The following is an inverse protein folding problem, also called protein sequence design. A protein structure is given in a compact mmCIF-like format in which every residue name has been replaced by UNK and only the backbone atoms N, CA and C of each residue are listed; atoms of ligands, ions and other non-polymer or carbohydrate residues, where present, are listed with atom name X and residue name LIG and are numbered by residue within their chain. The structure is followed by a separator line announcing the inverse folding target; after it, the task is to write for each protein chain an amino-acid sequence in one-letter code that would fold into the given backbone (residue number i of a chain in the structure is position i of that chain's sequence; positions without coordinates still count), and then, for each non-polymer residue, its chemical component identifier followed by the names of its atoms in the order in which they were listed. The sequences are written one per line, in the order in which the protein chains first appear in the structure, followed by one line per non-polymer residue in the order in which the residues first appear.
data_IF_309219233698
#
_entry.id   IF_309219233698
#
_cell.length_a   1.000
_cell.length_b   1.000
_cell.length_c   1.000
_cell.angle_alpha   90.00
_cell.angle_beta   90.00
_cell.angle_gamma   90.00
#
_symmetry.space_group_name_H-M   'P 1'
#
loop_
_entity.id
_entity.type
_entity.pdbx_description
1 polymer ?
#
# COMPACT_ATOMS: atom_id res chain seq x y z
N UNK A 1 -16.46 -3.61 21.55
CA UNK A 1 -15.66 -4.08 20.40
C UNK A 1 -14.64 -5.02 20.83
N UNK A 2 -15.07 -5.93 21.39
CA UNK A 2 -14.31 -7.18 21.13
C UNK A 2 -13.90 -8.17 19.58
N UNK A 3 -12.88 -8.69 19.77
CA UNK A 3 -12.43 -9.40 18.37
C UNK A 3 -11.07 -9.25 17.87
N UNK A 4 -10.48 -9.55 16.49
CA UNK A 4 -9.38 -9.79 16.05
C UNK A 4 -9.23 -7.85 15.78
N UNK A 5 -10.23 -7.41 15.10
CA UNK A 5 -9.86 -5.78 14.89
C UNK A 5 -10.76 -5.02 15.92
N UNK A 6 -11.16 -5.57 16.71
CA UNK A 6 -11.08 -4.81 17.86
C UNK A 6 -10.28 -2.68 17.71
N UNK A 7 -8.95 -3.65 17.51
CA UNK A 7 -8.11 -2.41 17.79
C UNK A 7 -8.26 -0.87 16.55
N UNK A 8 -8.85 -1.17 15.52
CA UNK A 8 -9.23 -0.55 14.97
C UNK A 8 -10.18 0.88 15.12
N UNK A 9 -11.16 0.15 15.90
CA UNK A 9 -11.76 1.29 16.47
C UNK A 9 -10.78 2.58 17.42
N UNK A 10 -9.67 1.98 17.92
CA UNK A 10 -8.69 2.92 18.66
C UNK A 10 -8.38 4.17 17.62
N UNK A 11 -8.04 3.54 16.05
CA UNK A 11 -7.89 3.92 14.64
C UNK A 11 -8.68 5.09 14.17
N UNK A 12 -9.77 5.14 14.78
CA UNK A 12 -11.20 5.80 14.67
C UNK A 12 -11.80 5.03 13.24
N UNK A 13 -11.58 3.89 13.15
CA UNK A 13 -12.87 2.82 12.19
C UNK A 13 -14.43 2.75 13.14
N UNK A 14 -15.12 3.18 12.51
CA UNK A 14 -16.47 2.91 13.16
C UNK A 14 -16.99 0.91 14.03
N UNK A 15 -17.57 1.23 14.30
CA UNK A 15 -17.80 -0.02 15.02
C UNK A 15 -18.94 -0.80 14.03
N UNK A 16 -19.32 -0.39 13.04
CA UNK A 16 -20.36 -1.48 12.02
C UNK A 16 -18.71 -1.85 10.86
N UNK A 17 -17.77 -1.19 10.69
CA UNK A 17 -16.83 -1.68 9.78
C UNK A 17 -15.57 -2.34 10.38
N UNK A 18 -15.59 -2.68 11.70
CA UNK A 18 -14.99 -3.51 12.76
C UNK A 18 -15.70 -4.64 12.94
N UNK A 19 -16.88 -4.14 13.09
CA UNK A 19 -17.97 -5.94 12.95
C UNK A 19 -17.44 -6.59 11.37
N UNK A 20 -17.84 -5.87 10.22
CA UNK A 20 -18.08 -6.55 8.83
C UNK A 20 -16.48 -6.97 9.09
N UNK A 21 -15.25 -6.56 9.79
CA UNK A 21 -13.85 -6.92 9.38
C UNK A 21 -13.53 -8.28 10.39
N UNK A 22 -14.01 -8.40 11.66
CA UNK A 22 -14.32 -9.69 12.24
C UNK A 22 -15.36 -10.54 11.77
N UNK A 23 -16.40 -10.07 11.38
CA UNK A 23 -17.29 -11.37 10.24
C UNK A 23 -16.61 -12.14 8.81
N UNK A 24 -15.80 -11.10 8.47
CA UNK A 24 -15.54 -11.17 7.31
C UNK A 24 -13.55 -10.82 7.03
N UNK A 25 -12.71 -11.87 7.90
CA UNK A 25 -11.13 -11.24 7.86
C UNK A 25 -10.51 -11.30 6.79
N UNK A 26 -10.89 -12.22 6.12
CA UNK A 26 -10.60 -12.42 4.46
C UNK A 26 -10.43 -10.75 3.29
N UNK A 27 -10.86 -10.02 4.00
CA UNK A 27 -11.44 -8.67 3.49
C UNK A 27 -9.71 -7.79 3.78
N UNK A 28 -9.92 -7.85 5.00
CA UNK A 28 -8.67 -7.19 5.44
C UNK A 28 -7.26 -7.39 4.61
N UNK A 29 -6.92 -9.03 4.39
CA UNK A 29 -6.32 -9.83 3.78
C UNK A 29 -5.99 -8.96 2.12
N UNK A 30 -7.40 -8.99 1.71
CA UNK A 30 -7.41 -8.54 0.27
C UNK A 30 -7.44 -6.92 0.13
N UNK A 31 -7.62 -6.00 1.24
CA UNK A 31 -7.20 -4.84 1.20
C UNK A 31 -5.44 -4.40 1.04
N UNK A 32 -4.79 -5.62 2.09
CA UNK A 32 -3.11 -5.51 2.19
C UNK A 32 -2.13 -6.01 1.28
N UNK A 33 -3.09 -6.91 0.08
CA UNK A 33 -2.79 -7.10 -1.19
C UNK A 33 -2.72 -6.15 -2.12
N UNK A 34 -3.87 -5.33 -2.22
CA UNK A 34 -3.94 -4.57 -3.28
C UNK A 34 -3.39 -3.28 -2.51
N UNK A 35 -3.56 -2.73 -1.35
CA UNK A 35 -2.21 -1.70 -0.98
C UNK A 35 -1.28 -2.46 -1.50
N UNK A 36 -0.41 -3.46 -0.95
CA UNK A 36 1.49 -3.57 -1.55
C UNK A 36 0.97 -4.17 -3.08
N UNK A 37 0.11 -4.28 -3.69
CA UNK A 37 0.61 -4.00 -5.30
C UNK A 37 0.69 -2.56 -6.06
N UNK A 38 -0.07 -1.66 -5.44
CA UNK A 38 -0.37 -0.25 -5.52
C UNK A 38 1.37 0.54 -4.97
N UNK A 39 1.74 -0.02 -3.94
CA UNK A 39 2.77 0.81 -3.41
C UNK A 39 4.20 -0.15 -4.47
N UNK A 40 3.65 -0.90 -4.72
CA UNK A 40 4.94 -1.64 -5.69
C UNK A 40 4.70 -1.33 -7.20
N UNK A 41 3.73 -0.93 -7.86
CA UNK A 41 3.53 -0.05 -9.35
C UNK A 41 4.10 1.71 -9.13
N UNK A 42 3.73 2.19 -7.83
CA UNK A 42 4.69 3.58 -7.62
C UNK A 42 5.66 3.34 -7.16
N UNK A 43 6.27 2.51 -6.44
CA UNK A 43 7.75 2.19 -6.18
C UNK A 43 8.65 2.14 -7.73
N UNK A 44 7.85 1.29 -8.54
CA UNK A 44 8.38 1.15 -10.47
C UNK A 44 8.56 2.52 -10.97
N UNK A 45 7.20 3.23 -10.80
CA UNK A 45 7.02 4.55 -11.46
C UNK A 45 8.18 5.25 -10.80
N UNK A 46 9.01 5.64 -9.42
CA UNK A 46 9.80 6.06 -9.13
C UNK A 46 10.81 5.74 -9.21
N UNK A 47 11.37 4.50 -9.87
CA UNK A 47 12.36 4.12 -9.95
C UNK A 47 12.65 4.62 -11.67
N UNK A 48 12.36 4.41 -12.08
CA UNK A 48 12.57 4.43 -13.48
C UNK A 48 12.30 5.95 -13.84
N UNK A 49 11.46 6.96 -13.58
CA UNK A 49 12.04 8.45 -13.69
C UNK A 49 13.73 8.65 -12.77
N UNK A 50 13.78 7.88 -11.92
CA UNK A 50 15.44 8.19 -11.26
C UNK A 50 16.00 7.58 -12.44
N UNK A 51 15.98 6.32 -12.90
CA UNK A 51 16.99 5.65 -13.79
C UNK A 51 17.29 6.68 -14.92
N UNK A 52 16.38 7.18 -15.55
CA UNK A 52 16.18 8.17 -16.35
C UNK A 52 16.52 9.49 -16.30
N UNK A 53 16.46 10.10 -14.75
CA UNK A 53 17.37 11.10 -14.51
C UNK A 53 18.90 10.60 -14.34
N UNK A 54 19.54 9.50 -14.33
CA UNK A 54 21.22 9.01 -14.10
C UNK A 54 21.13 8.78 -15.32
N UNK A 55 21.06 8.39 -16.46
CA UNK A 55 21.45 7.95 -17.55
C UNK A 55 21.87 9.02 -18.88
N UNK A 56 21.93 10.15 -18.13
CA UNK A 56 21.67 11.21 -18.96
C UNK A 56 23.20 12.36 -18.95
N UNK A 57 24.13 11.21 -18.82
CA UNK A 57 25.39 12.35 -19.42
C UNK A 57 25.98 11.89 -20.39
N UNK A 58 25.66 12.88 -21.40
CA UNK A 58 26.28 12.40 -22.66
C UNK A 58 28.02 12.12 -22.74
N UNK A 59 28.44 11.24 -22.47
CA UNK A 59 29.51 10.97 -22.91
C UNK A 59 29.97 11.86 -24.01
N UNK A 60 30.91 12.75 -23.83
CA UNK A 60 31.37 13.98 -24.25
C UNK A 60 31.88 12.88 -25.59
N UNK A 61 31.88 12.94 -26.63
CA UNK A 61 32.53 12.71 -28.12
C UNK A 61 33.81 13.16 -27.82
N UNK A 62 34.58 12.09 -27.29
CA UNK A 62 36.10 12.38 -27.81
C UNK A 62 36.67 12.91 -29.25
#
# INVERSE_FOLDING_TARGET
MSGQFGFMSKLGATDEAVAVLNDQPYIFTILMVVIRKAKADAKKAKQDKKNKAKGGKPAAQR
#
